data_IF_780295625311
#
_entry.id   IF_780295625311
#
_cell.length_a   1.000
_cell.length_b   1.000
_cell.length_c   1.000
_cell.angle_alpha   90.00
_cell.angle_beta   90.00
_cell.angle_gamma   90.00
#
_symmetry.space_group_name_H-M   'P 1'
#
loop_
_entity.id
_entity.type
_entity.pdbx_description
1 polymer ?
#
# COMPACT_ATOMS: atom_id res chain seq x y z
N UNK A 1 -11.06 -10.62 -10.03
CA UNK A 1 -10.48 -9.25 -11.31
C UNK A 1 -9.57 -8.12 -10.57
N UNK A 2 -10.48 -7.61 -10.09
CA UNK A 2 -9.60 -6.13 -9.38
C UNK A 2 -8.68 -5.90 -8.69
N UNK A 3 -8.41 -7.55 -7.44
CA UNK A 3 -6.85 -7.12 -6.39
C UNK A 3 -6.13 -7.75 -7.61
N UNK A 4 -6.19 -8.02 -8.66
CA UNK A 4 -4.35 -8.75 -9.70
C UNK A 4 -4.06 -7.29 -10.28
N UNK A 5 -4.52 -6.38 -10.74
CA UNK A 5 -4.42 -5.18 -11.44
C UNK A 5 -3.53 -4.39 -10.38
N UNK A 6 -4.12 -4.44 -8.89
CA UNK A 6 -3.00 -3.87 -8.19
C UNK A 6 -2.56 -4.35 -7.55
N UNK A 7 -1.93 -4.96 -7.49
CA UNK A 7 -1.10 -6.12 -7.41
C UNK A 7 0.69 -5.94 -8.16
N UNK A 8 -0.35 -6.10 -9.34
CA UNK A 8 0.59 -5.49 -10.71
C UNK A 8 1.23 -4.19 -10.83
N UNK A 9 0.11 -3.33 -11.08
CA UNK A 9 0.06 -2.10 -9.98
C UNK A 9 1.57 -1.46 -8.98
N UNK A 10 1.43 -2.01 -8.25
CA UNK A 10 2.28 -2.16 -6.77
C UNK A 10 3.08 -2.55 -7.26
N UNK A 11 3.83 -3.77 -8.48
CA UNK A 11 5.22 -3.89 -8.49
C UNK A 11 5.47 -2.93 -9.49
N UNK A 12 5.41 -2.58 -10.53
CA UNK A 12 5.11 -1.48 -11.26
C UNK A 12 5.95 0.08 -10.49
N UNK A 13 5.20 0.27 -9.48
CA UNK A 13 5.46 1.53 -8.41
C UNK A 13 6.37 1.09 -8.00
N UNK A 14 6.99 -0.14 -6.84
CA UNK A 14 7.99 -0.66 -6.11
C UNK A 14 9.59 -0.94 -7.41
N UNK A 15 9.23 -1.26 -8.59
CA UNK A 15 10.18 -1.09 -9.49
C UNK A 15 10.92 0.26 -10.45
N UNK A 16 9.75 0.92 -10.13
CA UNK A 16 10.25 2.19 -10.33
C UNK A 16 10.83 3.35 -8.98
N UNK A 17 10.80 2.86 -8.00
CA UNK A 17 11.02 3.14 -6.64
C UNK A 17 9.93 4.61 -6.52
N UNK A 18 9.00 4.37 -6.66
CA UNK A 18 7.71 5.49 -6.30
C UNK A 18 6.78 5.03 -4.92
N UNK A 19 6.58 5.82 -3.87
CA UNK A 19 6.55 5.56 -3.09
C UNK A 19 5.02 4.84 -2.90
N UNK A 20 4.37 4.35 -2.33
CA UNK A 20 3.13 3.62 -2.66
C UNK A 20 2.13 3.51 -1.06
N UNK A 21 1.10 3.19 -0.93
CA UNK A 21 0.63 2.52 0.38
C UNK A 21 -1.08 1.47 -0.42
N UNK A 22 -0.65 0.62 0.36
CA UNK A 22 -1.74 -0.69 -0.12
C UNK A 22 -3.03 -0.39 0.79
N UNK A 23 -4.14 -0.77 0.17
CA UNK A 23 -5.51 -0.48 1.24
C UNK A 23 -6.54 -1.87 0.84
N UNK A 24 -6.44 -2.73 1.94
CA UNK A 24 -6.97 -3.81 2.00
C UNK A 24 -7.37 -4.49 2.94
N UNK A 25 -8.19 -5.41 2.96
CA UNK A 25 -8.86 -6.05 4.43
C UNK A 25 -7.80 -7.05 4.94
N UNK A 26 -7.76 -7.15 6.21
CA UNK A 26 -6.68 -8.24 6.66
C UNK A 26 -7.08 -9.52 6.01
N UNK A 27 -8.30 -10.02 5.33
CA UNK A 27 -7.75 -11.56 5.07
C UNK A 27 -7.22 -11.90 4.19
N UNK A 28 -6.50 -11.04 3.36
CA UNK A 28 -5.62 -10.73 2.20
C UNK A 28 -4.32 -10.45 3.03
N UNK A 29 -3.88 -10.23 3.47
CA UNK A 29 -2.48 -9.72 4.17
C UNK A 29 -1.59 -10.85 3.70
N UNK A 30 -1.74 -12.04 3.99
CA UNK A 30 -0.96 -13.17 3.21
C UNK A 30 -0.88 -13.48 1.95
N UNK A 31 -1.73 -13.37 1.17
CA UNK A 31 -1.61 -13.23 -0.25
C UNK A 31 -0.28 -11.86 -0.81
N UNK A 32 -0.64 -10.82 0.00
CA UNK A 32 -0.23 -9.29 -0.32
C UNK A 32 1.06 -9.46 0.65
N UNK A 33 1.77 -10.18 1.08
CA UNK A 33 2.85 -10.02 1.75
C UNK A 33 4.04 -9.53 0.94
N UNK A 34 4.15 -9.72 -0.08
CA UNK A 34 5.45 -9.39 -1.03
C UNK A 34 4.92 -8.11 -1.65
N UNK A 35 3.73 -7.69 -1.95
CA UNK A 35 3.67 -6.21 -2.04
C UNK A 35 3.59 -5.15 -1.11
N UNK A 36 2.95 -5.79 -0.14
CA UNK A 36 3.38 -4.88 1.49
C UNK A 36 4.99 -4.78 2.02
N UNK A 37 5.41 -5.68 1.70
CA UNK A 37 7.12 -5.50 1.95
C UNK A 37 7.35 -4.57 1.16
N UNK A 38 7.19 -3.99 0.25
CA UNK A 38 7.39 -3.07 -1.08
C UNK A 38 6.75 -1.89 -0.77
N UNK A 39 5.37 -1.53 -0.02
CA UNK A 39 4.87 -0.80 0.39
C UNK A 39 5.69 0.22 1.25
N UNK A 40 5.41 1.51 1.37
CA UNK A 40 5.46 2.00 2.71
C UNK A 40 5.00 2.15 3.46
N UNK A 41 3.67 1.72 3.31
CA UNK A 41 2.53 1.01 4.69
C UNK A 41 1.64 0.64 4.28
N UNK A 42 0.37 -0.31 4.90
CA UNK A 42 -0.90 -0.36 4.18
C UNK A 42 -1.73 -0.46 5.47
N UNK A 43 -3.11 -0.16 5.04
CA UNK A 43 -4.03 0.03 5.63
C UNK A 43 -5.51 -0.55 5.43
N UNK A 44 -6.35 -0.60 6.52
CA UNK A 44 -7.80 -1.21 6.73
C UNK A 44 -8.56 -0.58 6.08
N UNK A 45 -8.66 0.88 6.41
CA UNK A 45 -9.30 1.62 6.19
C UNK A 45 -8.64 3.11 5.34
N UNK A 46 -9.73 4.15 4.92
CA UNK A 46 -9.10 5.43 4.19
C UNK A 46 -8.61 6.58 4.92
N UNK A 47 -9.22 6.33 6.36
CA UNK A 47 -8.59 7.30 7.40
C UNK A 47 -7.37 7.10 7.69
N UNK A 48 -7.12 5.79 7.95
CA UNK A 48 -5.88 5.31 8.35
C UNK A 48 -4.34 5.66 7.02
N UNK A 49 -4.64 5.78 5.72
CA UNK A 49 -4.22 6.05 4.73
C UNK A 49 -4.22 7.80 5.00
N UNK A 50 -5.46 8.51 5.25
CA UNK A 50 -4.89 9.95 5.26
C UNK A 50 -4.00 10.21 7.04
N UNK A 51 -3.98 9.30 7.90
CA UNK A 51 -3.08 9.38 8.85
C UNK A 51 -1.65 9.11 8.80
N UNK A 52 -1.40 8.18 7.73
CA UNK A 52 0.15 7.81 6.84
C UNK A 52 0.22 9.14 6.13
N UNK A 53 -0.50 9.60 5.17
CA UNK A 53 -0.18 10.94 4.49
C UNK A 53 0.59 11.77 4.91
N UNK A 54 -0.32 12.14 6.28
CA UNK A 54 -0.30 13.57 7.35
C UNK A 54 1.30 13.08 8.08
N UNK A 55 1.56 11.88 8.08
CA UNK A 55 2.61 11.75 8.80
C UNK A 55 3.75 11.76 7.97
N UNK A 56 4.17 11.17 6.94
CA UNK A 56 4.81 11.31 5.72
C UNK A 56 4.81 12.75 4.63
N UNK A 57 3.98 13.34 4.88
CA UNK A 57 4.39 14.81 3.85
C UNK A 57 4.29 16.28 4.96
N UNK A 58 3.94 15.98 6.56
CA UNK A 58 3.99 16.88 7.24
C UNK A 58 4.81 16.73 8.52
N UNK A 59 5.52 16.00 8.33
CA UNK A 59 7.31 15.55 8.73
C UNK A 59 7.36 16.32 10.60
N UNK A 60 6.58 15.55 11.49
CA UNK A 60 6.70 16.20 12.81
C UNK A 60 7.29 17.66 13.44
#
# INVERSE_FOLDING_TARGET
YKQWNAAFDAGYLAALGTPYITLHDADIIHPLKEVDAAAMAWAQQPEQVVEILRYVTQGN
#
